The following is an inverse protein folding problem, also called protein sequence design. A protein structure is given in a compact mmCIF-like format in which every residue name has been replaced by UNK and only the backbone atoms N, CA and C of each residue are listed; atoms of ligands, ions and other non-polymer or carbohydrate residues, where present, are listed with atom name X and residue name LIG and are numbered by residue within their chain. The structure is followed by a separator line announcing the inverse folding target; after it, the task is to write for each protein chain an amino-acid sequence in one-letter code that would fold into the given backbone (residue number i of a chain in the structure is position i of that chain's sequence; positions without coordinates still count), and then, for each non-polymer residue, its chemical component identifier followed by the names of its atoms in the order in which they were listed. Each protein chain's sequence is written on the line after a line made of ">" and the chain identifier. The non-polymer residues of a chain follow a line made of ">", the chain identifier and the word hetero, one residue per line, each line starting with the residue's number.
data_IF_611719647196
#
_entry.id   IF_611719647196
#
_cell.length_a   1.000
_cell.length_b   1.000
_cell.length_c   1.000
_cell.angle_alpha   90.00
_cell.angle_beta   90.00
_cell.angle_gamma   90.00
#
_symmetry.space_group_name_H-M   'P 1'
#
loop_
_entity.id
_entity.type
_entity.pdbx_description
1 polymer ?
#
# COMPACT_ATOMS: atom_id res chain seq x y z
N UNK A 1 27.07 66.92 -9.80
CA UNK A 1 27.04 66.15 -8.44
C UNK A 1 25.95 65.39 -8.73
N UNK A 2 26.20 64.51 -9.73
CA UNK A 2 25.41 63.44 -9.88
C UNK A 2 26.34 61.90 -10.01
N UNK A 3 27.83 62.16 -10.00
CA UNK A 3 28.58 60.63 -10.39
C UNK A 3 28.68 59.59 -9.16
N UNK A 4 28.89 59.95 -7.91
CA UNK A 4 29.00 59.28 -6.85
C UNK A 4 27.75 58.03 -6.28
N UNK A 5 26.96 58.45 -6.64
CA UNK A 5 25.22 57.65 -6.47
C UNK A 5 25.18 56.62 -7.19
N UNK A 6 25.69 56.84 -8.79
CA UNK A 6 25.54 55.92 -9.57
C UNK A 6 26.93 54.82 -9.46
N UNK A 7 27.93 55.50 -9.18
CA UNK A 7 28.99 54.34 -9.08
C UNK A 7 28.59 52.80 -8.04
N UNK A 8 28.45 53.81 -6.91
CA UNK A 8 28.19 52.91 -5.57
C UNK A 8 27.09 52.00 -5.77
N UNK A 9 25.91 52.71 -6.28
CA UNK A 9 24.73 51.66 -6.96
C UNK A 9 24.94 50.81 -7.79
N UNK A 10 25.91 50.80 -8.88
CA UNK A 10 26.62 49.69 -9.55
C UNK A 10 27.34 48.59 -8.66
N UNK A 11 28.11 49.50 -7.79
CA UNK A 11 28.68 48.00 -7.09
C UNK A 11 28.01 47.31 -6.04
N UNK A 12 27.05 47.92 -5.35
CA UNK A 12 25.64 47.05 -4.81
C UNK A 12 25.22 46.87 -5.88
N UNK A 13 24.75 46.63 -7.07
CA UNK A 13 24.13 45.46 -8.07
C UNK A 13 24.87 44.55 -7.88
N UNK A 14 26.35 44.43 -8.13
CA UNK A 14 27.12 43.94 -8.75
C UNK A 14 27.29 42.40 -6.85
N UNK A 15 27.38 43.37 -6.00
CA UNK A 15 27.59 42.68 -4.76
C UNK A 15 26.44 41.94 -4.68
N UNK A 16 25.00 42.75 -4.18
CA UNK A 16 23.89 41.95 -4.56
C UNK A 16 23.73 40.73 -5.48
N UNK A 17 23.98 41.02 -6.42
CA UNK A 17 24.21 39.78 -7.28
C UNK A 17 24.84 38.39 -7.10
N UNK A 18 25.91 38.80 -6.56
CA UNK A 18 26.73 37.33 -6.14
C UNK A 18 25.87 36.87 -4.49
N UNK A 19 25.64 37.99 -3.88
CA UNK A 19 25.02 37.47 -2.55
C UNK A 19 23.60 36.53 -2.96
N UNK A 20 22.85 37.05 -3.98
CA UNK A 20 21.61 36.55 -4.05
C UNK A 20 22.32 34.96 -5.36
N UNK A 21 23.24 34.90 -5.78
CA UNK A 21 23.41 33.86 -6.57
C UNK A 21 23.99 32.72 -5.36
N UNK A 22 24.61 33.41 -4.50
CA UNK A 22 25.26 32.11 -3.46
C UNK A 22 23.90 32.01 -2.58
N UNK A 23 23.09 32.82 -1.88
CA UNK A 23 21.31 32.00 -1.62
C UNK A 23 20.79 31.29 -2.12
N UNK A 24 20.47 31.66 -3.83
CA UNK A 24 19.54 30.93 -4.73
C UNK A 24 20.73 29.52 -4.64
N UNK A 25 21.49 29.45 -4.82
CA UNK A 25 22.32 28.18 -4.82
C UNK A 25 22.21 27.23 -3.49
N UNK A 26 22.09 27.83 -2.16
CA UNK A 26 21.49 27.16 -0.67
C UNK A 26 20.62 26.51 -1.15
N UNK A 27 18.92 27.74 -1.11
CA UNK A 27 17.72 27.16 -1.57
C UNK A 27 17.82 26.12 -2.60
N UNK A 28 18.26 26.19 -3.69
CA UNK A 28 18.04 24.94 -4.31
C UNK A 28 18.70 23.37 -4.23
N UNK A 29 19.93 23.64 -2.92
CA UNK A 29 20.48 22.46 -2.17
C UNK A 29 19.41 22.00 -1.33
N UNK A 30 18.95 23.15 -1.08
CA UNK A 30 17.70 22.36 0.28
C UNK A 30 16.65 22.41 -0.56
N UNK A 31 16.04 22.82 -1.48
CA UNK A 31 15.04 21.91 -2.41
C UNK A 31 15.10 21.24 -2.16
N UNK A 32 16.28 20.80 -3.13
CA UNK A 32 16.70 19.45 -3.44
C UNK A 32 16.58 18.50 -2.74
N UNK A 33 17.40 18.82 -1.52
CA UNK A 33 16.97 17.76 0.16
C UNK A 33 15.74 17.26 0.49
N UNK A 34 15.06 18.38 0.57
CA UNK A 34 13.53 18.47 1.33
C UNK A 34 12.87 17.54 -0.23
N UNK A 35 13.01 17.66 -1.20
CA UNK A 35 12.42 17.42 -2.83
C UNK A 35 13.01 15.22 -2.13
N UNK A 36 14.26 15.28 -2.16
CA UNK A 36 14.79 13.67 -1.61
C UNK A 36 13.99 13.24 -0.52
N UNK A 37 13.70 13.75 0.30
CA UNK A 37 13.76 13.43 1.78
C UNK A 37 12.28 13.11 1.61
N UNK A 38 11.17 14.20 1.19
CA UNK A 38 9.58 13.73 1.05
C UNK A 38 9.99 12.54 -0.14
N UNK A 39 10.29 12.69 -1.07
CA UNK A 39 10.03 11.35 -1.97
C UNK A 39 10.75 9.99 -1.65
N UNK A 40 11.63 10.07 -1.00
CA UNK A 40 12.11 8.89 0.26
C UNK A 40 10.81 8.49 1.61
N UNK A 41 10.09 9.52 1.64
CA UNK A 41 8.94 9.83 2.91
C UNK A 41 7.26 8.99 2.10
N UNK A 42 7.18 9.63 0.91
CA UNK A 42 5.76 8.84 0.56
C UNK A 42 6.95 7.59 -0.37
N UNK A 43 7.65 7.05 -0.54
CA UNK A 43 8.05 6.11 -0.88
C UNK A 43 7.88 4.79 0.25
N UNK A 44 8.55 5.32 1.50
CA UNK A 44 8.19 4.35 2.89
C UNK A 44 7.11 4.36 3.01
N UNK A 45 6.34 5.73 2.94
CA UNK A 45 4.55 5.12 3.55
C UNK A 45 4.28 4.36 2.77
N UNK A 46 4.44 4.76 1.00
CA UNK A 46 3.65 3.34 0.67
C UNK A 46 4.25 1.60 1.01
N UNK A 47 5.61 1.75 0.61
CA UNK A 47 6.31 0.39 1.58
C UNK A 47 5.10 -0.45 2.78
N UNK A 48 4.86 0.35 3.62
CA UNK A 48 3.97 0.24 4.82
C UNK A 48 3.47 -0.24 4.66
N UNK A 49 1.99 0.67 3.89
CA UNK A 49 0.96 0.76 3.81
C UNK A 49 0.47 -1.04 2.95
N UNK A 50 1.85 -1.44 1.83
CA UNK A 50 1.43 -2.42 1.42
C UNK A 50 2.50 -3.46 2.28
N UNK A 51 2.92 -3.57 3.17
CA UNK A 51 3.82 -4.38 3.87
C UNK A 51 2.18 -5.11 4.97
N UNK A 52 2.09 -4.04 5.92
CA UNK A 52 0.53 -4.30 6.35
C UNK A 52 -0.48 -4.87 5.99
N UNK A 53 -0.74 -4.58 4.60
CA UNK A 53 -1.72 -5.35 3.54
C UNK A 53 -1.35 -6.74 3.75
N UNK A 54 0.22 -6.93 3.37
CA UNK A 54 0.76 -8.32 3.19
C UNK A 54 0.73 -9.24 4.49
N UNK A 55 1.02 -8.74 5.69
CA UNK A 55 0.61 -9.24 6.89
C UNK A 55 -0.70 -9.40 7.53
N UNK A 56 -1.75 -8.56 7.06
CA UNK A 56 -3.14 -8.77 7.08
C UNK A 56 -3.41 -10.05 6.65
N UNK A 57 -3.29 -10.10 5.05
CA UNK A 57 -3.20 -11.30 4.21
C UNK A 57 -3.03 -12.80 4.63
N UNK A 58 -1.63 -13.13 5.15
CA UNK A 58 -1.24 -13.60 5.71
C UNK A 58 -1.63 -14.01 6.95
N UNK A 59 -2.59 -13.19 7.95
CA UNK A 59 -3.37 -13.67 9.31
C UNK A 59 -4.39 -14.42 8.68
N UNK A 60 -5.35 -13.76 7.47
CA UNK A 60 -5.82 -14.64 6.77
C UNK A 60 -6.10 -15.64 6.43
N UNK A 61 -4.40 -15.86 5.77
CA UNK A 61 -4.30 -16.94 5.32
C UNK A 61 -4.59 -17.94 6.27
N UNK A 62 -3.86 -18.28 7.35
CA UNK A 62 -3.14 -18.97 8.08
C UNK A 62 -4.90 -18.99 9.10
N UNK A 63 -5.59 -18.38 9.40
CA UNK A 63 -6.79 -18.57 9.89
C UNK A 63 -7.93 -19.61 8.82
N UNK A 64 -8.02 -19.22 7.65
CA UNK A 64 -8.73 -19.81 7.00
C UNK A 64 -7.56 -21.53 6.19
N UNK A 65 -6.68 -21.34 6.66
CA UNK A 65 -6.03 -23.16 6.21
C UNK A 65 -6.66 -24.25 6.82
N UNK A 66 -6.98 -24.20 7.99
CA UNK A 66 -7.88 -25.21 8.40
C UNK A 66 -9.16 -25.46 7.67
N UNK A 67 -9.81 -24.71 6.86
CA UNK A 67 -10.98 -25.10 6.10
C UNK A 67 -10.64 -25.70 4.67
N UNK A 68 -9.38 -25.77 4.37
CA UNK A 68 -9.40 -26.42 3.18
C UNK A 68 -8.79 -27.90 3.46
N UNK A 69 -9.40 -28.44 4.74
CA UNK A 69 -9.03 -29.63 4.96
C UNK A 69 -9.88 -30.28 4.16
N UNK A 70 -8.99 -31.63 3.97
CA UNK A 70 -10.73 -32.74 3.47
C UNK A 70 -11.69 -33.21 4.46
N UNK A 71 -11.65 -33.08 5.58
CA UNK A 71 -12.54 -33.52 6.23
C UNK A 71 -13.15 -32.65 7.40
N UNK A 72 -14.82 -32.23 6.95
CA UNK A 72 -14.95 -31.69 7.32
C UNK A 72 -15.20 -31.33 8.74
N UNK A 73 -15.50 -32.38 9.31
CA UNK A 73 -15.82 -33.33 10.64
C UNK A 73 -14.40 -32.28 12.12
N UNK A 74 -13.69 -32.36 11.54
CA UNK A 74 -12.18 -31.69 12.08
C UNK A 74 -12.68 -30.28 11.87
N UNK A 75 -13.65 -29.46 11.63
CA UNK A 75 -14.22 -28.35 11.76
C UNK A 75 -15.35 -27.80 12.88
N UNK A 76 -15.92 -29.10 13.54
CA UNK A 76 -16.86 -29.05 14.82
C UNK A 76 -16.61 -28.42 16.00
N UNK A 77 -17.39 -27.35 16.41
CA UNK A 77 -16.97 -26.38 17.50
C UNK A 77 -16.05 -25.21 16.94
N UNK A 78 -15.45 -25.02 15.31
CA UNK A 78 -14.82 -23.52 15.65
C UNK A 78 -15.84 -22.84 15.06
N UNK A 79 -15.44 -21.61 16.00
CA UNK A 79 -16.31 -20.13 15.76
C UNK A 79 -15.76 -19.75 14.19
N UNK A 80 -16.33 -20.18 12.97
CA UNK A 80 -16.16 -20.14 11.95
C UNK A 80 -16.43 -18.23 11.44
N UNK A 81 -16.95 -17.53 12.62
CA UNK A 81 -17.38 -15.87 12.63
C UNK A 81 -16.53 -15.43 12.80
N UNK A 82 -15.89 -15.85 14.03
CA UNK A 82 -15.01 -15.03 14.34
C UNK A 82 -13.31 -15.26 13.82
N UNK A 83 -13.34 -16.42 12.87
CA UNK A 83 -12.19 -15.87 11.64
C UNK A 83 -12.45 -15.22 10.90
N UNK A 84 -13.55 -15.14 10.49
CA UNK A 84 -14.10 -14.52 9.20
C UNK A 84 -13.73 -12.76 9.72
N UNK A 85 -13.51 -12.37 10.90
CA UNK A 85 -12.95 -11.01 11.12
C UNK A 85 -11.72 -10.96 10.35
N UNK A 86 -10.75 -11.61 10.22
CA UNK A 86 -9.34 -11.69 9.73
C UNK A 86 -8.98 -11.41 8.75
N UNK A 87 -10.16 -11.82 7.70
CA UNK A 87 -10.48 -11.60 6.59
C UNK A 87 -11.59 -10.37 6.22
N UNK A 88 -12.45 -10.14 6.99
CA UNK A 88 -12.87 -8.50 6.54
C UNK A 88 -11.89 -7.20 7.29
N UNK A 89 -10.84 -7.42 8.16
CA UNK A 89 -9.91 -6.75 8.33
C UNK A 89 -8.86 -6.25 7.04
N UNK A 90 -8.85 -7.59 6.44
CA UNK A 90 -7.84 -7.56 4.82
C UNK A 90 -9.09 -6.74 3.94
N UNK A 91 -10.12 -7.14 4.16
CA UNK A 91 -10.81 -6.43 3.24
C UNK A 91 -10.86 -5.24 3.09
N UNK A 92 -10.99 -4.65 4.77
CA UNK A 92 -11.37 -3.28 4.39
C UNK A 92 -10.11 -2.58 4.45
N UNK A 93 -8.57 -2.48 4.70
CA UNK A 93 -7.55 -2.45 4.35
C UNK A 93 -7.13 -2.46 2.76
N UNK A 94 -7.65 -3.63 2.06
CA UNK A 94 -7.48 -3.73 0.79
C UNK A 94 -8.27 -2.35 -0.34
N UNK A 95 -8.97 -2.31 0.33
CA UNK A 95 -9.81 -1.05 0.02
C UNK A 95 -9.61 -0.06 0.36
N UNK A 96 -9.14 0.30 1.33
CA UNK A 96 -8.50 1.56 1.88
C UNK A 96 -6.98 1.94 0.71
N UNK A 97 -6.77 0.87 0.45
CA UNK A 97 -5.05 0.82 -0.38
C UNK A 97 -5.84 1.02 -2.12
N UNK A 98 -6.75 0.63 -2.33
CA UNK A 98 -6.82 0.45 -4.02
C UNK A 98 -6.53 0.94 -4.99
N UNK A 99 -5.94 2.11 -4.25
CA UNK A 99 -5.25 3.30 -5.64
C UNK A 99 -3.88 2.40 -5.90
N UNK A 100 -3.48 1.32 -5.32
CA UNK A 100 -1.99 0.83 -5.49
C UNK A 100 -2.07 -0.20 -6.57
N UNK A 101 -3.90 -0.54 -6.89
CA UNK A 101 -4.00 -1.54 -7.37
C UNK A 101 -4.82 -1.25 -9.02
N UNK A 102 -5.02 -0.16 -9.34
CA UNK A 102 -5.05 0.26 -10.81
C UNK A 102 -4.69 -0.62 -11.79
N UNK A 103 -5.49 -1.03 -12.88
CA UNK A 103 -4.92 -1.41 -14.17
C UNK A 103 -5.37 -1.05 -14.93
N UNK A 104 -5.09 -1.20 -16.45
CA UNK A 104 -5.68 -0.72 -17.50
C UNK A 104 -7.25 -0.85 -17.83
N UNK A 105 -7.90 -1.61 -17.15
CA UNK A 105 -9.54 -1.79 -17.64
C UNK A 105 -10.02 -1.83 -16.16
N UNK A 106 -9.81 -2.44 -14.85
CA UNK A 106 -10.47 -2.83 -14.26
C UNK A 106 -9.20 -2.46 -12.78
N UNK A 107 -9.67 -1.94 -11.51
CA UNK A 107 -8.95 -2.19 -10.45
C UNK A 107 -8.90 -3.86 -9.49
N UNK A 108 -7.68 -4.49 -9.77
CA UNK A 108 -7.69 -5.56 -9.20
C UNK A 108 -8.29 -5.89 -7.27
N UNK A 109 -7.96 -4.49 -6.73
CA UNK A 109 -8.54 -4.86 -5.83
C UNK A 109 -9.82 -4.88 -5.62
N UNK A 110 -10.36 -3.80 -6.17
CA UNK A 110 -12.14 -3.89 -6.37
C UNK A 110 -12.54 -5.28 -6.84
N UNK A 111 -12.19 -5.78 -7.99
CA UNK A 111 -11.85 -6.66 -8.35
C UNK A 111 -12.81 -8.12 -7.44
N UNK A 112 -11.27 -8.52 -6.41
CA UNK A 112 -11.05 -9.02 -5.75
C UNK A 112 -12.06 -8.80 -4.46
N UNK A 113 -12.13 -8.07 -4.37
CA UNK A 113 -13.31 -7.39 -3.24
C UNK A 113 -14.73 -7.77 -3.41
N UNK A 114 -15.47 -7.67 -4.64
CA UNK A 114 -16.34 -7.84 -4.88
C UNK A 114 -16.28 -9.81 -5.10
N UNK A 115 -15.48 -10.61 -5.47
CA UNK A 115 -15.66 -12.13 -5.35
C UNK A 115 -15.35 -12.44 -4.65
N UNK A 116 -14.83 -11.86 -3.47
CA UNK A 116 -14.87 -12.65 -2.21
C UNK A 116 -15.95 -12.24 -1.27
N UNK A 117 -16.76 -11.16 -1.41
CA UNK A 117 -17.40 -10.58 -0.44
C UNK A 117 -18.79 -11.70 -0.64
N UNK A 118 -18.81 -12.33 -1.75
CA UNK A 118 -20.46 -12.85 -1.59
C UNK A 118 -19.97 -14.41 -1.24
N UNK A 119 -18.67 -14.42 -0.91
CA UNK A 119 -18.42 -16.25 -0.42
C UNK A 119 -18.12 -16.13 1.21
N UNK A 120 -17.30 -14.90 1.30
CA UNK A 120 -17.15 -14.30 2.75
C UNK A 120 -19.04 -14.05 3.79
N UNK A 121 -19.60 -13.28 2.85
CA UNK A 121 -21.17 -13.64 3.56
C UNK A 121 -21.91 -14.87 3.53
N UNK A 122 -21.32 -15.83 2.71
CA UNK A 122 -22.21 -17.54 2.55
C UNK A 122 -21.62 -17.72 3.46
N UNK A 123 -20.16 -17.67 3.82
CA UNK A 123 -19.08 -18.54 4.83
C UNK A 123 -19.79 -18.19 6.09
N UNK A 124 -20.11 -16.71 6.63
CA UNK A 124 -20.49 -16.49 8.00
C UNK A 124 -21.81 -16.62 8.53
N UNK A 125 -23.10 -16.98 7.24
CA UNK A 125 -23.97 -17.59 7.35
C UNK A 125 -24.46 -18.99 7.67
N UNK A 126 -23.54 -19.56 6.97
CA UNK A 126 -23.50 -20.83 6.76
C UNK A 126 -23.65 -21.76 8.64
N UNK A 127 -24.26 -22.59 8.33
CA UNK A 127 -24.81 -23.63 9.67
C UNK A 127 -24.40 -24.95 9.45
N UNK A 128 -24.10 -25.34 8.55
CA UNK A 128 -23.77 -26.66 7.79
C UNK A 128 -21.86 -26.58 7.81
N UNK A 129 -21.76 -28.07 8.43
CA UNK A 129 -20.09 -27.48 8.70
C UNK A 129 -19.25 -27.91 6.95
N UNK A 130 -20.22 -28.59 6.45
CA UNK A 130 -19.93 -29.10 5.12
C UNK A 130 -19.59 -27.48 4.03
N UNK A 131 -21.22 -26.80 4.46
CA UNK A 131 -20.74 -25.20 3.94
C UNK A 131 -19.78 -24.31 4.46
N UNK A 132 -19.48 -24.42 5.90
CA UNK A 132 -18.85 -23.75 6.52
C UNK A 132 -17.23 -24.29 5.86
N UNK A 133 -17.03 -25.24 5.67
CA UNK A 133 -15.73 -26.07 4.94
C UNK A 133 -16.10 -25.80 3.32
N UNK A 134 -16.64 -25.57 2.48
CA UNK A 134 -16.58 -25.35 1.53
C UNK A 134 -16.00 -24.06 0.74
N UNK A 135 -17.36 -22.89 1.51
CA UNK A 135 -17.18 -21.79 1.37
C UNK A 135 -15.59 -20.99 2.00
N UNK A 136 -14.81 -21.65 3.10
CA UNK A 136 -13.56 -21.68 3.74
C UNK A 136 -12.90 -21.73 2.61
N UNK A 137 -12.78 -23.19 2.17
CA UNK A 137 -11.79 -23.40 0.91
C UNK A 137 -11.48 -22.39 0.07
N UNK A 138 -13.04 -22.40 -0.55
CA UNK A 138 -12.96 -21.22 -1.26
C UNK A 138 -12.24 -19.90 -1.13
N UNK A 139 -12.46 -19.18 0.02
CA UNK A 139 -11.85 -18.19 0.47
C UNK A 139 -10.21 -18.39 0.60
N UNK A 140 -9.59 -19.40 0.85
CA UNK A 140 -8.28 -19.84 1.03
C UNK A 140 -7.84 -19.48 -0.79
N UNK A 141 -8.61 -20.13 -1.47
CA UNK A 141 -8.13 -20.44 -2.50
C UNK A 141 -8.01 -18.92 -3.31
N UNK A 142 -9.20 -18.13 -3.16
CA UNK A 142 -8.98 -16.92 -3.59
C UNK A 142 -8.00 -15.71 -2.88
N UNK A 143 -7.68 -16.28 -1.43
CA UNK A 143 -6.48 -15.51 -0.68
C UNK A 143 -5.20 -16.18 -1.42
N UNK A 144 -5.00 -17.19 -1.41
CA UNK A 144 -3.58 -17.50 -2.29
C UNK A 144 -3.08 -17.10 -3.49
N UNK A 145 -4.65 -16.79 -4.43
CA UNK A 145 -4.15 -16.70 -5.67
C UNK A 145 -4.14 -14.84 -5.67
N UNK A 146 -4.16 -14.30 -4.85
CA UNK A 146 -4.53 -12.50 -4.73
C UNK A 146 -2.70 -12.59 -4.06
N UNK A 147 -2.24 -13.39 -3.20
CA UNK A 147 -1.38 -13.13 -3.06
C UNK A 147 0.27 -12.69 -3.73
N UNK A 148 0.06 -13.86 -5.02
CA UNK A 148 1.09 -12.96 -6.10
C UNK A 148 1.24 -11.61 -6.85
N UNK A 149 -0.54 -11.00 -6.58
CA UNK A 149 -0.60 -9.92 -7.25
C UNK A 149 -0.02 -8.84 -6.04
N UNK A 150 -0.31 -9.02 -4.80
CA UNK A 150 0.20 -8.32 -4.04
C UNK A 150 1.55 -7.98 -3.42
N UNK A 151 2.09 -9.58 -4.02
CA UNK A 151 3.72 -9.36 -3.98
C UNK A 151 4.48 -8.65 -4.88
N UNK A 152 3.85 -8.65 -6.49
CA UNK A 152 4.38 -8.04 -7.39
C UNK A 152 4.33 -6.19 -7.11
N UNK A 153 3.35 -5.91 -6.47
CA UNK A 153 2.93 -4.79 -6.36
C UNK A 153 4.15 -4.52 -5.13
N UNK A 154 4.09 -5.05 -4.23
CA UNK A 154 5.20 -4.38 -3.14
C UNK A 154 6.73 -4.57 -3.67
N UNK A 155 6.99 -5.44 -4.23
CA UNK A 155 8.06 -5.32 -4.98
C UNK A 155 8.43 -4.37 -6.34
N UNK A 156 7.63 -4.26 -6.80
CA UNK A 156 7.62 -3.09 -7.97
C UNK A 156 7.74 -1.77 -6.84
N UNK A 157 6.90 -1.49 -6.24
CA UNK A 157 7.27 -0.28 -5.10
C UNK A 157 8.47 -0.47 -4.87
N UNK A 158 9.17 -1.32 -3.96
CA UNK A 158 10.50 -1.22 -3.43
C UNK A 158 11.38 -1.40 -4.15
N UNK A 159 11.31 -1.71 -5.31
CA UNK A 159 12.40 -1.56 -6.48
C UNK A 159 12.39 0.11 -6.91
N UNK A 160 11.36 0.77 -6.90
CA UNK A 160 11.46 2.57 -7.83
C UNK A 160 12.15 2.72 -6.57
N UNK A 161 12.06 2.76 -5.26
CA UNK A 161 12.63 3.46 -4.46
C UNK A 161 14.38 3.18 -3.82
N UNK A 162 14.59 1.83 -4.30
CA UNK A 162 15.95 1.66 -4.56
C UNK A 162 16.29 2.83 -5.87
N UNK A 163 16.17 2.49 -7.00
CA UNK A 163 16.58 3.27 -8.21
C UNK A 163 16.09 4.74 -8.28
N UNK A 164 15.92 5.03 -7.29
CA UNK A 164 15.88 6.68 -6.60
C UNK A 164 16.37 7.08 -5.87
N UNK A 165 17.63 6.41 -5.52
CA UNK A 165 18.65 6.29 -4.37
C UNK A 165 19.62 6.94 -5.14
#
# INVERSE_FOLDING_TARGET
>A
MIDAISVIGSIASILGAIWAWKEAKKSKTAAQLAQRIKDQLIGHRKTSELAELQALLGTAQKKFTKYGASNPKALAGIDHHADSESLLSFMHTLKSYNEYFEGEHENVADKFYDDIEKTLQLFRKSSSINNISEHGNSILNKLANFSPILKREFTSKKESVVTGA
#
